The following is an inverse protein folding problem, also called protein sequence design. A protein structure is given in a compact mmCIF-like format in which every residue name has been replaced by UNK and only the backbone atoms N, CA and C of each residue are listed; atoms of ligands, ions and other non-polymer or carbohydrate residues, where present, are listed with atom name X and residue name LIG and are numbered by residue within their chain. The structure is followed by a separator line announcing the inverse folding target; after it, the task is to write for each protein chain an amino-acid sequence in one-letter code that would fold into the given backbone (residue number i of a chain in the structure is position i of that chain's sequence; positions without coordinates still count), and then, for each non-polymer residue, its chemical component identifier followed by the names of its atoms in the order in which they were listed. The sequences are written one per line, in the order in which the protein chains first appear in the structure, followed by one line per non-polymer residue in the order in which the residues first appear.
data_IF_642082998376
#
_entry.id   IF_642082998376
#
_cell.length_a   1.000
_cell.length_b   1.000
_cell.length_c   1.000
_cell.angle_alpha   90.00
_cell.angle_beta   90.00
_cell.angle_gamma   90.00
#
_symmetry.space_group_name_H-M   'P 1'
#
loop_
_entity.id
_entity.type
_entity.pdbx_description
1 polymer ?
#
# COMPACT_ATOMS: atom_id res chain seq x y z
N UNK A 1 -3.81 14.61 3.29
CA UNK A 1 -4.74 13.31 3.44
C UNK A 1 -4.41 12.37 4.37
N UNK A 2 -5.00 11.35 5.18
CA UNK A 2 -5.30 10.49 6.39
C UNK A 2 -3.88 9.58 6.11
N UNK A 3 -3.00 9.21 6.84
CA UNK A 3 -1.68 8.19 6.47
C UNK A 3 -2.29 6.75 6.45
N UNK A 4 -3.37 6.63 7.30
CA UNK A 4 -3.99 4.86 6.79
C UNK A 4 -5.43 5.27 6.56
N UNK A 5 -5.66 4.34 5.26
CA UNK A 5 -6.69 4.22 4.82
C UNK A 5 -7.22 2.83 4.80
N UNK A 6 -8.44 2.28 4.80
CA UNK A 6 -8.79 0.85 3.63
C UNK A 6 -9.48 1.27 2.43
N UNK A 7 -8.06 0.03 2.05
CA UNK A 7 -8.47 -0.44 0.43
C UNK A 7 -10.04 -1.32 0.44
N UNK A 8 -10.97 -0.84 -0.61
CA UNK A 8 -12.08 -1.09 -0.68
C UNK A 8 -12.66 -2.27 -1.88
N UNK A 9 -11.09 -2.57 -2.55
CA UNK A 9 -11.34 -3.19 -4.25
C UNK A 9 -12.15 -5.04 -4.09
N UNK A 10 -12.72 -4.97 -4.71
CA UNK A 10 -14.06 -6.16 -5.03
C UNK A 10 -14.37 -6.56 -3.74
N UNK A 11 -14.77 -5.28 -2.58
CA UNK A 11 -15.66 -5.68 -1.40
C UNK A 11 -17.17 -5.48 -2.09
N UNK A 12 -17.83 -6.71 -1.71
CA UNK A 12 -19.29 -7.14 -2.12
C UNK A 12 -20.71 -7.00 -1.19
N UNK A 13 -21.29 -6.54 -1.46
CA UNK A 13 -22.36 -6.84 -0.34
C UNK A 13 -22.25 -7.09 1.25
N UNK A 14 -22.46 -8.07 1.91
CA UNK A 14 -22.08 -7.79 3.25
C UNK A 14 -21.00 -6.72 3.70
N UNK A 15 -19.76 -7.33 2.79
CA UNK A 15 -18.70 -6.95 3.03
C UNK A 15 -18.30 -5.00 3.22
N UNK A 16 -19.08 -4.68 2.51
CA UNK A 16 -19.38 -3.03 2.36
C UNK A 16 -20.37 -2.64 3.19
N UNK A 17 -20.55 -3.15 4.17
CA UNK A 17 -21.61 -3.02 5.72
C UNK A 17 -20.34 -2.50 6.40
N UNK A 18 -19.43 -4.06 6.43
CA UNK A 18 -18.37 -3.45 6.95
C UNK A 18 -17.29 -2.70 7.46
N UNK A 19 -17.70 -1.60 5.95
CA UNK A 19 -16.81 -0.46 6.07
C UNK A 19 -17.68 0.29 7.24
N UNK A 20 -19.17 0.97 7.79
CA UNK A 20 -19.50 1.37 9.09
C UNK A 20 -18.50 1.32 9.87
N UNK A 21 -17.95 -0.06 10.07
CA UNK A 21 -17.29 -0.58 11.34
C UNK A 21 -16.14 0.08 11.62
N UNK A 22 -15.56 0.22 9.88
CA UNK A 22 -13.59 1.06 9.94
C UNK A 22 -14.02 2.27 10.24
N UNK A 23 -15.05 3.17 9.75
CA UNK A 23 -15.46 4.74 10.24
C UNK A 23 -15.61 4.67 11.88
N UNK A 24 -16.26 3.71 12.10
CA UNK A 24 -16.67 3.67 13.70
C UNK A 24 -14.59 3.45 14.19
N UNK A 25 -14.27 2.24 14.00
CA UNK A 25 -12.58 2.37 14.36
C UNK A 25 -11.94 3.24 14.01
N UNK A 26 -12.41 4.49 13.30
CA UNK A 26 -11.10 5.79 13.36
C UNK A 26 -10.79 6.16 11.64
N UNK A 27 -11.11 5.18 10.43
CA UNK A 27 -11.22 5.00 9.39
C UNK A 27 -11.95 6.09 8.89
N UNK A 28 -10.92 7.26 7.73
CA UNK A 28 -11.26 8.03 7.36
C UNK A 28 -11.30 8.20 5.59
N UNK A 29 -10.24 7.30 5.45
CA UNK A 29 -9.85 7.50 3.91
C UNK A 29 -9.95 5.96 3.63
N UNK A 30 -10.56 6.02 2.53
CA UNK A 30 -11.20 4.94 1.62
C UNK A 30 -10.73 5.04 0.18
N UNK A 31 -10.04 3.36 -0.37
CA UNK A 31 -9.63 3.60 -1.26
C UNK A 31 -10.52 2.84 -2.26
N UNK A 32 -11.20 3.56 -3.52
CA UNK A 32 -11.79 2.40 -4.17
C UNK A 32 -11.22 2.73 -6.02
N UNK A 33 -11.63 1.61 -6.80
CA UNK A 33 -11.40 2.10 -8.18
C UNK A 33 -12.56 1.87 -8.64
N UNK A 34 -13.25 2.66 -9.13
CA UNK A 34 -14.67 2.85 -9.99
C UNK A 34 -14.16 2.34 -11.78
N UNK A 35 -14.87 1.39 -11.73
CA UNK A 35 -15.28 1.00 -13.13
C UNK A 35 -15.81 1.70 -14.16
N UNK A 36 -16.91 2.39 -13.44
CA UNK A 36 -17.90 3.70 -13.96
C UNK A 36 -18.10 5.31 -13.67
N UNK A 37 -18.31 5.26 -12.49
CA UNK A 37 -18.78 6.32 -11.87
C UNK A 37 -17.33 7.82 -11.46
N UNK A 38 -18.17 8.81 -12.19
CA UNK A 38 -17.12 9.95 -12.01
C UNK A 38 -17.16 11.04 -11.08
N UNK A 39 -16.98 10.72 -10.42
CA UNK A 39 -16.31 11.63 -8.88
C UNK A 39 -14.74 11.45 -8.04
N UNK A 40 -14.02 12.53 -8.94
CA UNK A 40 -12.80 12.58 -8.80
C UNK A 40 -12.26 13.87 -7.74
N UNK A 41 -12.40 14.19 -6.64
CA UNK A 41 -12.20 14.74 -5.60
C UNK A 41 -10.44 15.47 -5.59
N UNK A 42 -9.08 14.30 -6.68
CA UNK A 42 -8.26 14.88 -6.95
C UNK A 42 -7.76 14.15 -7.92
N UNK A 43 -6.91 14.79 -8.59
CA UNK A 43 -6.03 13.93 -9.95
C UNK A 43 -4.96 12.97 -10.17
N UNK A 44 -5.35 12.03 -9.05
CA UNK A 44 -4.14 11.37 -8.83
C UNK A 44 -3.44 10.24 -10.33
N UNK A 45 -2.16 9.49 -10.07
CA UNK A 45 -2.21 8.81 -10.95
C UNK A 45 -1.30 7.55 -10.26
N UNK A 46 -1.62 5.97 -10.99
CA UNK A 46 -1.24 5.12 -10.47
C UNK A 46 -0.98 4.14 -11.64
N UNK A 47 0.60 3.60 -10.67
CA UNK A 47 1.46 2.96 -11.53
C UNK A 47 2.61 3.27 -11.70
N UNK A 48 2.38 4.90 -12.48
CA UNK A 48 3.77 5.12 -12.74
C UNK A 48 5.11 5.23 -12.10
N UNK A 49 6.05 5.37 -13.10
CA UNK A 49 7.61 5.12 -12.92
C UNK A 49 7.50 6.39 -13.28
N UNK A 50 9.53 7.04 -12.72
CA UNK A 50 9.59 8.51 -12.96
C UNK A 50 9.72 8.92 -14.18
N UNK A 51 9.86 7.71 -15.04
CA UNK A 51 9.98 8.39 -17.03
C UNK A 51 8.14 8.75 -17.60
N UNK A 52 7.42 7.68 -17.09
CA UNK A 52 5.70 7.65 -17.11
C UNK A 52 5.62 9.22 -16.69
N UNK A 53 5.50 9.30 -15.22
CA UNK A 53 5.76 10.75 -14.69
C UNK A 53 5.83 11.83 -15.32
N UNK A 54 7.24 11.33 -15.51
CA UNK A 54 7.59 12.96 -16.68
C UNK A 54 6.59 13.10 -17.90
N UNK A 55 6.85 12.07 -18.39
CA UNK A 55 5.98 11.90 -20.15
C UNK A 55 4.43 12.85 -19.38
N UNK A 56 3.91 12.30 -19.22
CA UNK A 56 2.34 12.48 -18.47
C UNK A 56 2.66 14.36 -17.98
N UNK A 57 3.35 14.62 -17.11
CA UNK A 57 3.53 16.15 -16.83
C UNK A 57 4.04 17.18 -17.67
N UNK A 58 4.81 16.57 -18.82
CA UNK A 58 5.24 17.67 -19.90
C UNK A 58 3.98 17.68 -20.77
N UNK A 59 2.51 17.01 -20.77
CA UNK A 59 1.72 17.49 -21.57
C UNK A 59 0.39 17.74 -20.68
N UNK A 60 0.62 17.66 -19.77
CA UNK A 60 -0.26 17.53 -18.63
C UNK A 60 -0.42 19.25 -18.05
N UNK A 61 -1.44 19.77 -18.06
CA UNK A 61 -1.74 21.30 -17.76
C UNK A 61 -1.65 21.14 -16.28
N UNK A 62 -1.63 20.09 -15.74
CA UNK A 62 -1.53 19.86 -14.34
C UNK A 62 0.00 19.69 -13.63
N UNK A 63 1.05 20.65 -13.12
CA UNK A 63 2.07 19.91 -13.69
C UNK A 63 2.56 19.26 -11.87
N UNK A 64 1.61 18.92 -11.30
CA UNK A 64 2.24 17.99 -10.63
C UNK A 64 0.64 17.36 -9.56
N UNK A 65 1.21 15.52 -9.80
CA UNK A 65 -0.53 15.07 -9.26
C UNK A 65 0.00 14.80 -8.02
N UNK A 66 -1.41 14.99 -7.39
CA UNK A 66 -1.64 14.87 -5.48
C UNK A 66 -0.74 13.95 -5.46
N UNK A 67 -1.05 12.25 -5.94
CA UNK A 67 -0.99 11.39 -5.47
C UNK A 67 -0.33 10.55 -6.85
N UNK A 68 0.32 9.27 -6.37
CA UNK A 68 0.90 8.15 -7.38
C UNK A 68 1.07 7.13 -6.38
N UNK A 69 -0.63 6.48 -7.00
CA UNK A 69 -0.69 5.19 -5.94
C UNK A 69 -0.02 4.05 -6.74
N UNK A 70 0.87 3.20 -6.36
CA UNK A 70 1.95 2.09 -6.58
C UNK A 70 2.48 1.12 -5.47
N UNK A 71 2.90 -0.37 -6.06
CA UNK A 71 3.33 -0.99 -5.41
C UNK A 71 4.70 -0.77 -4.36
N UNK A 72 4.30 -0.97 -3.11
CA UNK A 72 5.18 -1.11 -2.23
C UNK A 72 5.32 -2.13 -1.00
N UNK A 73 6.67 -2.56 -0.73
CA UNK A 73 6.25 -3.78 0.49
C UNK A 73 7.90 -3.54 0.70
N UNK A 74 8.68 -4.59 1.73
CA UNK A 74 9.91 -4.55 2.03
C UNK A 74 10.99 -4.97 0.99
N UNK A 75 10.06 -6.19 0.36
CA UNK A 75 11.20 -6.93 -0.86
C UNK A 75 10.94 -5.43 -2.04
N UNK A 76 10.40 -4.76 -2.16
CA UNK A 76 10.08 -3.87 -3.33
C UNK A 76 9.88 -2.43 -2.84
N UNK A 77 11.13 -1.97 -2.46
CA UNK A 77 10.72 -0.49 -1.75
C UNK A 77 10.61 0.66 -2.38
N UNK A 78 11.40 1.13 -3.67
CA UNK A 78 10.60 2.08 -4.77
C UNK A 78 11.85 3.10 -3.80
N UNK A 79 12.41 3.26 -3.72
CA UNK A 79 12.98 4.50 -2.78
C UNK A 79 12.64 5.75 -3.51
N UNK A 80 13.38 5.26 -4.91
CA UNK A 80 13.54 6.79 -5.89
C UNK A 80 12.13 7.10 -5.74
N UNK A 81 10.51 6.63 -6.35
CA UNK A 81 9.58 6.86 -5.94
C UNK A 81 8.71 7.23 -4.99
N UNK A 82 9.16 7.28 -3.34
CA UNK A 82 8.91 7.37 -1.80
C UNK A 82 9.08 8.64 -2.22
N UNK A 83 10.26 9.52 -2.73
CA UNK A 83 10.64 10.44 -2.46
C UNK A 83 9.88 11.55 -3.12
N UNK A 84 9.21 10.84 -4.79
CA UNK A 84 8.66 11.88 -4.92
C UNK A 84 7.05 12.14 -5.09
N UNK A 85 6.57 10.94 -4.95
CA UNK A 85 5.15 10.95 -4.42
C UNK A 85 4.38 9.43 -4.27
N UNK A 86 3.47 9.88 -3.32
CA UNK A 86 2.91 8.38 -2.48
C UNK A 86 1.57 7.42 -2.69
N UNK A 87 1.72 6.08 -2.60
CA UNK A 87 0.90 4.81 -1.77
C UNK A 87 1.04 3.75 -2.27
N UNK A 88 0.97 2.64 -1.20
CA UNK A 88 1.10 1.31 -1.67
C UNK A 88 -0.30 0.34 -1.17
N UNK A 89 0.38 -0.95 -1.58
CA UNK A 89 -0.47 -2.18 -1.27
C UNK A 89 -0.04 -3.62 -1.78
N UNK A 90 0.28 -3.74 -0.92
CA UNK A 90 1.66 -5.74 -1.23
C UNK A 90 0.34 -7.26 -1.17
N UNK A 91 -0.52 -6.94 -0.02
CA UNK A 91 -0.74 -8.55 0.81
C UNK A 91 -1.54 -9.57 -0.20
N UNK A 92 -1.85 -9.12 -0.70
CA UNK A 92 -2.94 -9.19 -2.18
C UNK A 92 -2.40 -10.44 -3.02
N UNK A 93 -1.39 -10.33 -3.21
CA UNK A 93 -0.64 -10.77 -3.85
C UNK A 93 0.09 -11.83 -4.34
N UNK A 94 -0.34 -12.61 -3.15
CA UNK A 94 0.78 -14.24 -3.09
C UNK A 94 -0.17 -15.29 -3.53
N UNK A 95 -1.28 -14.95 -2.54
CA UNK A 95 -2.79 -16.00 -3.25
C UNK A 95 -2.77 -15.41 -4.94
N UNK A 96 -3.03 -14.48 -5.79
CA UNK A 96 -3.21 -13.95 -7.52
C UNK A 96 -2.17 -14.17 -8.11
N UNK A 97 -0.68 -14.15 -7.93
CA UNK A 97 -0.04 -14.30 -8.79
C UNK A 97 1.24 -14.68 -8.12
N UNK A 98 0.95 -15.90 -7.70
CA UNK A 98 1.96 -17.29 -7.01
C UNK A 98 3.55 -16.17 -6.41
N UNK A 99 3.19 -15.03 -5.25
CA UNK A 99 4.57 -14.19 -5.67
C UNK A 99 4.91 -14.52 -4.16
N UNK A 100 6.14 -14.33 -3.76
CA UNK A 100 6.51 -14.52 -2.40
C UNK A 100 6.00 -13.04 -2.20
N UNK A 101 5.33 -13.50 -0.25
CA UNK A 101 5.39 -12.76 0.80
C UNK A 101 6.22 -12.19 1.32
N UNK A 102 6.81 -10.91 1.49
CA UNK A 102 7.32 -10.60 2.39
C UNK A 102 7.08 -10.70 4.25
N UNK A 103 5.40 -11.10 4.65
CA UNK A 103 4.99 -11.77 5.71
C UNK A 103 5.62 -13.14 6.34
N UNK A 104 5.87 -13.80 5.10
CA UNK A 104 6.69 -15.05 6.00
C UNK A 104 8.14 -14.85 6.22
N UNK A 105 8.91 -14.25 5.98
CA UNK A 105 10.28 -13.86 6.30
C UNK A 105 10.41 -14.67 7.96
N UNK A 106 11.71 -15.22 7.99
CA UNK A 106 11.97 -15.21 9.55
C UNK A 106 12.65 -13.77 9.80
N UNK A 107 13.32 -13.04 9.44
CA UNK A 107 13.88 -11.65 9.86
C UNK A 107 12.75 -10.90 10.05
N UNK A 108 11.50 -11.16 9.94
CA UNK A 108 10.59 -10.53 10.01
C UNK A 108 9.54 -10.63 11.10
N UNK A 109 9.38 -12.07 10.82
CA UNK A 109 9.12 -12.74 12.45
C UNK A 109 9.77 -12.29 13.38
N UNK A 110 11.14 -11.98 13.75
CA UNK A 110 11.51 -11.75 14.88
C UNK A 110 11.73 -10.80 15.02
N UNK A 111 11.49 -9.68 14.29
CA UNK A 111 10.98 -8.29 14.62
C UNK A 111 9.76 -7.93 14.82
N UNK A 112 9.05 -8.52 14.49
CA UNK A 112 7.49 -8.78 15.17
C UNK A 112 7.26 -9.23 16.61
N UNK A 113 8.31 -10.74 17.13
CA UNK A 113 8.29 -10.65 18.15
C UNK A 113 9.12 -9.15 18.93
N UNK A 114 9.79 -8.85 18.30
CA UNK A 114 10.48 -7.77 19.53
C UNK A 114 9.38 -6.94 20.03
N UNK A 115 8.60 -6.45 18.68
CA UNK A 115 7.87 -5.01 19.27
C UNK A 115 6.51 -5.93 19.71
N UNK A 116 6.48 -7.28 19.96
CA UNK A 116 4.99 -7.88 20.24
C UNK A 116 4.03 -7.52 18.89
N UNK A 117 3.93 -6.90 18.09
CA UNK A 117 2.98 -7.00 16.88
C UNK A 117 2.96 -7.91 16.22
N UNK A 118 2.37 -7.57 15.01
CA UNK A 118 1.80 -8.93 14.06
C UNK A 118 3.02 -8.03 13.15
N UNK A 119 3.21 -9.55 12.04
CA UNK A 119 4.45 -8.88 10.87
C UNK A 119 3.37 -7.74 9.96
N UNK A 120 1.92 -8.20 9.77
CA UNK A 120 1.63 -7.20 9.03
C UNK A 120 1.58 -5.46 9.77
N UNK A 121 1.22 -5.78 11.03
CA UNK A 121 1.43 -4.27 11.70
C UNK A 121 3.08 -3.71 11.48
N UNK A 122 3.88 -4.45 11.48
CA UNK A 122 4.96 -4.21 11.28
C UNK A 122 5.54 -3.70 9.75
N UNK A 123 5.04 -3.91 8.52
CA UNK A 123 5.62 -3.94 7.36
C UNK A 123 4.38 -2.38 7.46
N UNK A 124 3.07 -2.58 7.71
CA UNK A 124 2.03 -0.95 7.51
C UNK A 124 2.98 0.05 8.52
N UNK A 125 3.68 -0.31 9.69
CA UNK A 125 4.23 0.83 10.31
C UNK A 125 5.66 1.45 8.82
N UNK A 126 6.13 0.12 8.78
CA UNK A 126 7.61 0.64 8.32
C UNK A 126 7.22 1.81 6.63
N UNK A 127 6.15 1.43 5.94
CA UNK A 127 5.39 2.15 5.46
C UNK A 127 5.08 3.43 6.09
N UNK A 128 4.34 3.81 6.44
CA UNK A 128 4.17 4.84 7.69
C UNK A 128 5.27 5.78 7.37
N UNK A 129 6.49 4.90 8.64
CA UNK A 129 7.74 6.23 8.46
C UNK A 129 8.81 6.36 7.28
N UNK A 130 8.61 5.73 6.51
CA UNK A 130 8.78 6.30 4.91
C UNK A 130 8.12 7.35 4.30
N UNK A 131 7.33 7.86 4.99
CA UNK A 131 6.51 9.07 4.99
C UNK A 131 5.31 8.74 3.90
N UNK A 132 5.39 7.33 3.82
CA UNK A 132 4.15 6.86 3.17
C UNK A 132 2.74 6.67 3.97
N UNK A 133 1.68 6.88 2.86
CA UNK A 133 0.03 6.55 3.35
C UNK A 133 -0.01 5.10 2.79
N UNK A 134 -0.46 3.91 4.04
CA UNK A 134 -0.50 2.60 3.65
C UNK A 134 -2.23 2.43 3.66
N UNK A 135 -2.54 1.93 2.56
CA UNK A 135 -3.97 1.01 2.58
C UNK A 135 -4.57 -0.13 2.31
N UNK A 136 -4.05 -0.87 3.62
CA UNK A 136 -4.30 -2.35 3.79
C UNK A 136 -6.01 -2.43 3.70
N UNK A 137 -6.26 -3.84 2.34
CA UNK A 137 -7.73 -4.38 2.49
C UNK A 137 -8.05 -5.57 3.63
N UNK A 138 -8.96 -4.83 3.93
CA UNK A 138 -9.75 -5.91 4.96
C UNK A 138 -11.07 -5.96 4.95
N UNK A 139 -12.06 -6.98 5.19
CA UNK A 139 -13.32 -6.98 5.51
C UNK A 139 -13.73 -7.26 7.21
N UNK A 140 -12.42 -7.95 7.92
CA UNK A 140 -12.29 -8.15 9.12
C UNK A 140 -12.29 -7.26 9.93
N UNK A 141 -13.45 -6.96 11.31
CA UNK A 141 -13.45 -6.41 12.22
C UNK A 141 -12.02 -6.19 12.89
N UNK A 142 -11.77 -7.35 13.42
CA UNK A 142 -10.52 -7.32 13.80
C UNK A 142 -8.90 -7.30 13.55
N UNK A 143 -9.23 -7.78 12.42
CA UNK A 143 -7.48 -6.88 11.45
C UNK A 143 -8.00 -5.39 11.15
N UNK A 144 -9.23 -5.19 10.93
CA UNK A 144 -9.06 -3.26 10.78
C UNK A 144 -8.47 -2.53 11.94
N UNK A 145 -8.95 -3.08 13.34
CA UNK A 145 -8.70 -2.86 14.61
C UNK A 145 -7.30 -2.70 14.97
N UNK A 146 -6.66 -3.66 14.51
CA UNK A 146 -4.99 -4.33 14.26
C UNK A 146 -4.42 -3.53 13.24
N UNK A 147 -4.48 -3.91 12.14
CA UNK A 147 -3.93 -2.40 11.80
C UNK A 147 -4.40 -0.97 11.49
N UNK A 148 -5.26 -0.79 13.05
CA UNK A 148 -5.22 0.61 13.15
C UNK A 148 -4.03 1.15 14.17
N UNK A 149 -4.02 0.14 14.94
CA UNK A 149 -3.00 -0.05 16.19
C UNK A 149 -1.49 0.42 15.97
N UNK A 150 -1.19 0.47 14.05
CA UNK A 150 0.09 0.78 14.16
C UNK A 150 0.11 2.07 13.82
N UNK A 151 -0.01 2.98 14.53
CA UNK A 151 -0.39 4.55 14.83
C UNK A 151 0.31 4.45 16.09
N UNK A 152 0.19 3.29 17.26
CA UNK A 152 0.67 3.18 18.45
C UNK A 152 2.01 3.16 18.65
N UNK A 153 2.89 2.34 17.86
CA UNK A 153 4.48 2.78 18.02
C UNK A 153 4.90 3.03 16.87
N UNK A 154 6.43 2.77 17.25
CA UNK A 154 7.66 3.30 16.58
C UNK A 154 8.58 2.23 15.88
N UNK A 155 8.90 1.80 14.85
CA UNK A 155 10.49 1.48 14.22
C UNK A 155 11.35 2.31 14.77
N UNK A 156 12.11 1.61 15.56
CA UNK A 156 14.11 1.88 15.71
C UNK A 156 14.70 2.25 14.34
N UNK A 157 15.38 3.32 14.14
CA UNK A 157 15.79 3.48 12.94
C UNK A 157 17.04 2.44 12.62
N UNK A 158 17.20 1.07 13.20
CA UNK A 158 18.58 0.19 12.86
C UNK A 158 17.45 -0.86 12.62
N UNK A 159 15.89 -1.12 13.06
CA UNK A 159 15.43 -1.95 12.27
C UNK A 159 14.96 -1.72 11.09
N UNK A 160 14.60 -0.23 10.75
CA UNK A 160 14.36 0.09 9.59
C UNK A 160 15.65 -0.16 8.42
N UNK A 161 16.70 -0.11 9.23
CA UNK A 161 18.00 -0.04 8.25
C UNK A 161 17.55 -1.59 8.24
N UNK A 162 17.95 -2.53 8.69
CA UNK A 162 17.65 -3.56 8.68
C UNK A 162 16.17 -4.27 7.93
N UNK A 163 15.41 -3.48 7.26
CA UNK A 163 14.06 -3.95 6.43
C UNK A 163 14.54 -2.98 5.26
N UNK A 164 15.51 -2.42 5.37
CA UNK A 164 15.82 -1.44 3.97
C UNK A 164 16.84 -1.97 2.91
N UNK A 165 17.86 -3.23 3.71
CA UNK A 165 18.90 -4.17 3.00
C UNK A 165 17.97 -5.41 2.61
N UNK A 166 16.62 -6.06 2.86
CA UNK A 166 15.57 -6.87 2.45
C UNK A 166 15.06 -6.21 1.44
N UNK A 167 15.83 -5.06 0.58
CA UNK A 167 14.55 -5.09 -0.77
C UNK A 167 15.28 -6.22 -1.74
N UNK A 168 14.50 -6.78 -2.52
CA UNK A 168 14.79 -7.92 -3.93
C UNK A 168 14.57 -7.58 -5.24
N UNK A 169 13.87 -6.03 -5.57
CA UNK A 169 14.11 -5.56 -6.27
C UNK A 169 12.06 -6.27 -6.95
N UNK A 170 11.76 -7.04 -5.80
CA UNK A 170 10.98 -8.05 -6.69
C UNK A 170 9.51 -7.81 -6.61
N UNK A 171 8.77 -7.54 -7.69
CA UNK A 171 7.42 -6.83 -7.87
C UNK A 171 6.36 -8.39 -7.74
N UNK A 172 5.17 -8.33 -6.86
CA UNK A 172 4.71 -8.75 -5.88
C UNK A 172 3.24 -8.68 -7.13
N UNK A 173 3.19 -7.87 -7.40
CA UNK A 173 1.49 -7.47 -8.55
C UNK A 173 1.70 -7.84 -10.33
N UNK A 174 1.02 -8.24 -10.75
CA UNK A 174 1.59 -8.55 -12.35
C UNK A 174 0.05 -8.13 -12.82
N UNK A 175 -0.70 -7.48 -13.31
CA UNK A 175 -2.08 -7.25 -13.76
C UNK A 175 -1.55 -7.42 -15.41
N UNK A 176 -0.52 -7.48 -16.00
CA UNK A 176 -0.38 -7.72 -16.89
C UNK A 176 -0.61 -8.94 -17.43
N UNK A 177 -1.17 -10.57 -16.31
CA UNK A 177 -1.56 -11.27 -17.14
C UNK A 177 -3.04 -10.99 -16.92
N UNK A 178 -3.70 -10.30 -16.73
CA UNK A 178 -5.26 -10.01 -16.68
C UNK A 178 -5.41 -9.32 -17.99
N UNK A 179 -4.57 -7.87 -17.96
CA UNK A 179 -4.86 -6.88 -18.86
C UNK A 179 -4.41 -7.28 -20.04
N UNK A 180 -3.80 -8.38 -20.40
CA UNK A 180 -3.01 -8.37 -21.79
C UNK A 180 -2.08 -7.39 -22.17
N UNK A 181 -1.55 -6.24 -21.53
CA UNK A 181 -1.15 -5.27 -21.99
C UNK A 181 0.00 -5.30 -20.71
N UNK A 182 1.53 -5.32 -21.13
CA UNK A 182 2.64 -5.11 -20.51
C UNK A 182 2.66 -3.60 -19.84
N UNK A 183 2.25 -3.05 -18.62
CA UNK A 183 2.46 -2.54 -17.82
C UNK A 183 3.25 -1.41 -17.06
N UNK A 184 4.69 -2.32 -17.43
CA UNK A 184 5.69 -2.08 -16.61
C UNK A 184 6.84 -2.17 -17.94
N UNK A 185 6.77 -2.55 -18.86
CA UNK A 185 7.76 -2.31 -19.91
C UNK A 185 8.24 -0.94 -20.48
#
# INVERSE_FOLDING_TARGET
MPVMGSGVWRMEGKSIRDLISAIKIGYRHFDCADFGNKFYVTRPIHNYDIFLTRDCLAYSKVKRPAVNQFETHPYFQRDSLVNAHTIGGGAANTVRFGSVSCLDDPAFKALAKKYKKTIAQLVLRWGIQRHTVVIPKSSKLQRLEENFEVLDFELAKEDMELIKNADRKYRTNQPAKFWGVDLYA
#
